data_IF_360540392711
#
_entry.id   IF_360540392711
#
_cell.length_a   1.000
_cell.length_b   1.000
_cell.length_c   1.000
_cell.angle_alpha   90.00
_cell.angle_beta   90.00
_cell.angle_gamma   90.00
#
_symmetry.space_group_name_H-M   'P 1'
#
loop_
_entity.id
_entity.type
_entity.pdbx_description
1 polymer ?
#
# COMPACT_ATOMS: atom_id res chain seq x y z
N UNK A 1 -27.69 17.06 -4.34
CA UNK A 1 -28.04 16.74 -3.58
C UNK A 1 -28.40 17.73 -2.72
N UNK A 2 -29.33 18.60 -2.64
CA UNK A 2 -29.55 19.95 -1.86
C UNK A 2 -30.00 19.30 -0.84
N UNK A 3 -28.93 20.00 0.62
CA UNK A 3 -29.75 19.58 1.79
C UNK A 3 -30.78 19.72 2.56
N UNK A 4 -32.14 19.23 2.72
CA UNK A 4 -32.93 19.90 2.96
C UNK A 4 -33.65 19.36 4.31
N UNK A 5 -33.38 20.86 4.42
CA UNK A 5 -33.61 20.92 6.35
C UNK A 5 -35.14 20.32 7.14
N UNK A 6 -35.18 19.52 7.86
CA UNK A 6 -36.41 18.97 8.36
C UNK A 6 -37.18 20.14 9.05
N UNK A 7 -38.60 20.44 8.77
CA UNK A 7 -38.74 21.06 9.75
C UNK A 7 -38.73 21.56 11.42
N UNK A 8 -38.50 20.76 11.86
CA UNK A 8 -37.96 20.61 13.45
C UNK A 8 -37.32 21.91 13.68
N UNK A 9 -36.11 21.41 12.96
CA UNK A 9 -34.56 22.30 12.66
C UNK A 9 -34.68 23.44 11.96
N UNK A 10 -35.56 23.89 11.43
CA UNK A 10 -35.74 25.32 10.21
C UNK A 10 -35.03 27.14 11.38
N UNK A 11 -35.75 26.37 12.55
CA UNK A 11 -35.25 27.53 13.63
C UNK A 11 -33.81 27.88 14.16
N UNK A 12 -32.87 26.31 14.39
CA UNK A 12 -32.02 26.47 14.80
C UNK A 12 -30.85 26.43 13.53
N UNK A 13 -31.26 26.31 12.36
CA UNK A 13 -30.13 25.90 11.12
C UNK A 13 -29.63 27.16 10.65
N UNK A 14 -28.36 27.11 10.59
CA UNK A 14 -27.99 28.35 9.98
C UNK A 14 -27.25 27.95 8.82
N UNK A 15 -27.71 28.59 7.82
CA UNK A 15 -26.79 28.45 6.66
C UNK A 15 -25.29 28.57 6.23
N UNK A 16 -25.00 28.32 6.19
CA UNK A 16 -23.38 27.91 6.20
C UNK A 16 -23.02 28.11 4.50
N UNK A 17 -22.36 29.66 4.67
CA UNK A 17 -21.85 29.73 3.10
C UNK A 17 -21.13 29.21 2.63
N UNK A 18 -21.08 28.40 1.92
CA UNK A 18 -20.06 27.20 0.94
C UNK A 18 -19.15 28.02 0.15
N UNK A 19 -19.14 29.23 0.03
CA UNK A 19 -18.30 30.03 -1.16
C UNK A 19 -16.97 29.81 -0.41
N UNK A 20 -17.25 30.21 0.46
CA UNK A 20 -15.73 30.15 1.31
C UNK A 20 -14.91 29.22 1.74
N UNK A 21 -15.53 28.39 0.85
CA UNK A 21 -14.88 26.79 0.64
C UNK A 21 -14.46 26.52 -0.75
N UNK A 22 -15.43 27.44 -1.70
CA UNK A 22 -14.73 26.77 -2.92
C UNK A 22 -13.51 27.34 -3.32
N UNK A 23 -13.02 26.38 -4.12
CA UNK A 23 -11.40 26.64 -4.60
C UNK A 23 -11.26 27.88 -5.86
N UNK A 24 -10.66 28.37 -5.61
CA UNK A 24 -10.37 29.69 -6.62
C UNK A 24 -10.01 29.22 -7.72
N UNK A 25 -10.11 29.71 -8.80
CA UNK A 25 -10.16 29.42 -10.73
C UNK A 25 -8.92 29.14 -10.60
N UNK A 26 -7.57 29.69 -9.91
CA UNK A 26 -6.35 28.76 -9.89
C UNK A 26 -6.19 27.26 -9.27
N UNK A 27 -6.42 26.96 -8.51
CA UNK A 27 -6.65 25.96 -7.67
C UNK A 27 -7.25 24.67 -8.05
N UNK A 28 -8.64 24.95 -8.78
CA UNK A 28 -9.43 24.13 -9.75
C UNK A 28 -8.49 23.65 -11.13
N UNK A 29 -7.92 24.63 -11.58
CA UNK A 29 -7.02 24.01 -12.92
C UNK A 29 -5.77 23.49 -12.70
N UNK A 30 -5.16 23.42 -11.12
CA UNK A 30 -4.29 23.12 -10.88
C UNK A 30 -4.33 21.27 -10.05
N UNK A 31 -5.64 21.38 -10.11
CA UNK A 31 -6.05 19.45 -9.17
C UNK A 31 -6.77 18.90 -10.37
N UNK A 32 -7.67 19.93 -11.51
CA UNK A 32 -7.45 19.42 -12.82
C UNK A 32 -6.46 18.83 -13.43
N UNK A 33 -5.44 19.65 -13.71
CA UNK A 33 -4.14 18.99 -14.24
C UNK A 33 -3.50 17.95 -13.53
N UNK A 34 -3.70 17.92 -12.31
CA UNK A 34 -3.26 16.67 -11.65
C UNK A 34 -3.77 15.78 -11.65
N UNK A 35 -5.37 15.52 -11.81
CA UNK A 35 -6.03 14.09 -12.17
C UNK A 35 -5.56 13.71 -13.58
N UNK A 36 -5.57 14.68 -14.47
CA UNK A 36 -5.36 14.35 -15.92
C UNK A 36 -4.05 13.92 -16.09
N UNK A 37 -2.79 14.48 -15.33
CA UNK A 37 -1.52 13.31 -15.08
C UNK A 37 -1.66 11.88 -14.65
N UNK A 38 -2.48 12.27 -13.48
CA UNK A 38 -2.88 10.39 -12.81
C UNK A 38 -3.60 9.86 -13.78
N UNK A 39 -4.91 10.12 -14.85
CA UNK A 39 -5.55 9.26 -15.52
C UNK A 39 -4.61 8.91 -16.80
N UNK A 40 -3.88 9.46 -16.82
CA UNK A 40 -3.14 9.23 -18.36
C UNK A 40 -1.95 8.43 -17.76
N UNK A 41 -1.45 8.56 -16.70
CA UNK A 41 -0.59 7.33 -15.82
C UNK A 41 -1.35 5.98 -15.59
N UNK A 42 -2.65 6.17 -14.81
CA UNK A 42 -3.27 5.02 -15.39
C UNK A 42 -3.91 4.36 -16.44
N UNK A 43 -3.70 4.84 -17.59
CA UNK A 43 -4.26 4.51 -19.10
C UNK A 43 -3.16 4.05 -19.35
N UNK A 44 -1.87 4.62 -19.14
CA UNK A 44 -0.47 4.15 -19.55
C UNK A 44 -0.16 2.63 -18.80
N UNK A 45 -0.72 2.27 -17.55
CA UNK A 45 -0.60 1.27 -16.62
C UNK A 45 -1.37 0.14 -17.05
N UNK A 46 -2.50 0.53 -17.73
CA UNK A 46 -3.15 -0.59 -18.02
C UNK A 46 -3.14 -1.15 -19.07
N UNK A 47 -3.12 0.13 -20.41
CA UNK A 47 -2.32 -0.26 -21.93
C UNK A 47 -1.37 -1.21 -22.24
N UNK A 48 -0.22 -0.66 -21.20
CA UNK A 48 1.09 -2.12 -20.82
C UNK A 48 0.84 -3.23 -20.46
N UNK A 49 0.78 -4.19 -21.34
CA UNK A 49 0.33 -5.69 -21.23
C UNK A 49 2.10 -5.85 -20.34
N UNK A 50 1.94 -6.65 -19.29
CA UNK A 50 2.49 -6.87 -18.17
C UNK A 50 4.24 -7.31 -19.03
N UNK A 51 4.59 -6.51 -18.35
CA UNK A 51 6.31 -6.98 -19.01
C UNK A 51 6.69 -7.74 -18.43
N UNK A 52 6.64 -8.87 -19.79
CA UNK A 52 6.93 -10.26 -18.96
C UNK A 52 8.08 -10.02 -18.34
N UNK A 53 8.47 -10.21 -16.96
CA UNK A 53 9.60 -11.06 -16.36
C UNK A 53 10.33 -11.31 -17.03
N UNK A 54 11.17 -11.08 -18.37
CA UNK A 54 12.25 -11.94 -18.65
C UNK A 54 13.13 -11.01 -19.55
N UNK A 55 14.10 -11.09 -18.24
CA UNK A 55 15.63 -10.89 -18.29
C UNK A 55 15.80 -12.07 -17.53
N UNK A 56 16.37 -13.04 -18.68
CA UNK A 56 17.44 -14.35 -18.19
C UNK A 56 18.65 -13.87 -18.25
N UNK A 57 18.93 -13.49 -17.45
CA UNK A 57 20.37 -13.45 -16.99
C UNK A 57 20.82 -15.13 -16.89
N UNK A 58 21.67 -15.85 -17.27
CA UNK A 58 22.05 -17.21 -16.68
C UNK A 58 22.93 -16.82 -15.72
N UNK A 59 22.66 -16.41 -14.34
CA UNK A 59 23.24 -16.37 -13.39
C UNK A 59 22.91 -17.44 -12.12
N UNK A 60 24.39 -18.14 -12.22
CA UNK A 60 23.80 -19.61 -11.33
C UNK A 60 23.49 -19.62 -9.44
N UNK A 61 22.50 -19.82 -9.44
CA UNK A 61 22.66 -20.31 -7.87
C UNK A 61 21.33 -21.18 -7.90
N UNK A 62 22.07 -22.13 -7.63
CA UNK A 62 20.97 -23.47 -7.26
C UNK A 62 19.19 -22.99 -6.91
N UNK A 63 18.50 -23.47 -7.70
CA UNK A 63 17.23 -24.03 -7.40
C UNK A 63 17.27 -25.23 -6.56
N UNK A 64 17.65 -25.10 -4.96
CA UNK A 64 17.36 -26.57 -4.17
C UNK A 64 15.90 -25.75 -3.93
N UNK A 65 14.83 -26.77 -3.90
CA UNK A 65 14.17 -27.27 -4.22
C UNK A 65 13.76 -27.50 -2.33
N UNK A 66 13.93 -26.87 -1.65
CA UNK A 66 13.78 -26.75 -0.61
C UNK A 66 12.25 -26.32 -0.16
N UNK A 67 11.80 -27.40 1.80
CA UNK A 67 10.05 -27.36 1.69
C UNK A 67 9.56 -26.46 1.27
N UNK A 68 8.78 -26.57 1.16
CA UNK A 68 7.07 -24.92 1.33
C UNK A 68 7.45 -24.96 3.06
N UNK A 69 8.71 -24.29 3.43
CA UNK A 69 8.88 -23.53 4.62
C UNK A 69 8.32 -22.13 4.01
N UNK A 70 7.72 -21.99 5.20
CA UNK A 70 7.44 -20.31 5.31
C UNK A 70 8.53 -18.89 5.10
N UNK A 71 8.10 -18.02 4.14
CA UNK A 71 9.29 -17.37 4.30
C UNK A 71 9.06 -15.72 4.99
N UNK A 72 10.09 -15.19 5.75
CA UNK A 72 11.14 -15.53 6.25
C UNK A 72 11.43 -17.29 6.95
N UNK A 73 11.95 -17.82 6.55
CA UNK A 73 12.67 -19.38 7.39
C UNK A 73 13.41 -19.06 9.07
N UNK A 74 13.56 -17.58 9.03
CA UNK A 74 14.13 -17.69 10.10
C UNK A 74 13.30 -16.68 11.22
N UNK A 75 12.29 -17.27 12.49
CA UNK A 75 11.98 -16.07 13.01
C UNK A 75 13.01 -15.34 13.99
N UNK A 76 12.53 -14.32 13.92
CA UNK A 76 12.84 -13.30 14.81
C UNK A 76 13.03 -13.84 16.15
N UNK A 77 14.27 -13.90 16.59
CA UNK A 77 14.50 -14.21 17.76
C UNK A 77 14.49 -13.02 19.08
N UNK A 78 14.65 -12.90 20.12
CA UNK A 78 14.69 -11.59 21.11
C UNK A 78 16.18 -10.99 20.68
N UNK A 79 17.14 -11.95 20.41
CA UNK A 79 18.67 -11.76 20.64
C UNK A 79 18.74 -11.13 18.72
N UNK A 80 17.80 -10.83 17.85
CA UNK A 80 18.28 -10.69 16.46
C UNK A 80 18.30 -9.09 16.30
N UNK A 81 19.35 -8.60 15.89
CA UNK A 81 19.85 -7.15 15.60
C UNK A 81 18.88 -6.73 14.99
N UNK A 82 18.57 -5.28 14.97
CA UNK A 82 17.41 -4.58 14.69
C UNK A 82 17.22 -4.42 13.08
N UNK A 83 19.05 -4.28 12.50
CA UNK A 83 19.17 -3.97 11.00
C UNK A 83 18.41 -5.83 10.93
N UNK A 84 18.85 -6.98 11.06
CA UNK A 84 18.31 -8.08 10.66
C UNK A 84 16.74 -8.04 10.99
N UNK A 85 15.99 -7.73 12.08
CA UNK A 85 14.89 -7.80 12.26
C UNK A 85 14.27 -7.16 11.11
N UNK A 86 14.63 -5.84 10.37
CA UNK A 86 14.14 -4.62 8.88
C UNK A 86 14.46 -6.13 7.64
N UNK A 87 15.07 -6.42 7.63
CA UNK A 87 15.39 -7.18 6.56
C UNK A 87 14.40 -8.41 6.30
N UNK A 88 14.35 -9.17 7.78
CA UNK A 88 13.08 -10.00 7.70
C UNK A 88 11.73 -9.60 7.47
N UNK A 89 11.69 -8.58 8.40
CA UNK A 89 10.28 -7.20 8.19
C UNK A 89 10.01 -7.40 6.72
N UNK A 90 10.81 -6.66 6.36
CA UNK A 90 10.88 -6.36 4.34
C UNK A 90 10.50 -7.93 3.32
N UNK A 91 10.80 -8.97 3.95
CA UNK A 91 10.78 -10.43 3.24
C UNK A 91 9.98 -10.51 3.41
N UNK A 92 9.05 -9.98 4.75
CA UNK A 92 8.07 -10.83 5.22
C UNK A 92 6.74 -9.84 3.92
N UNK A 93 6.80 -8.82 4.07
CA UNK A 93 6.00 -7.96 3.35
C UNK A 93 6.19 -7.91 1.81
N UNK A 94 7.19 -8.54 1.16
CA UNK A 94 7.52 -9.03 -0.06
C UNK A 94 6.88 -10.30 -0.21
N UNK A 95 7.10 -11.49 0.19
CA UNK A 95 5.96 -12.53 0.00
C UNK A 95 4.94 -12.36 0.81
N UNK A 96 3.94 -11.09 1.24
CA UNK A 96 3.03 -11.10 1.23
C UNK A 96 2.27 -10.29 0.18
N UNK A 97 3.41 -9.45 -0.68
CA UNK A 97 2.80 -8.58 -2.25
C UNK A 97 1.98 -9.67 -2.75
N UNK A 98 1.78 -10.53 -3.32
CA UNK A 98 1.18 -11.00 -4.41
C UNK A 98 -0.31 -11.54 -4.18
N UNK A 99 -0.25 -11.53 -2.25
CA UNK A 99 -1.69 -12.36 -1.22
C UNK A 99 -2.20 -10.48 -1.18
N UNK A 100 -2.01 -9.86 -1.38
CA UNK A 100 -2.39 -8.71 -1.05
C UNK A 100 -3.27 -7.99 -2.39
N UNK A 101 -4.75 -7.53 -1.75
CA UNK A 101 -5.99 -7.11 -2.53
C UNK A 101 -5.66 -5.58 -2.83
N UNK A 102 -6.59 -5.62 -3.99
CA UNK A 102 -6.48 -3.90 -4.49
C UNK A 102 -7.40 -3.06 -2.96
N UNK A 103 -7.91 -3.56 -2.13
CA UNK A 103 -8.44 -2.97 -0.75
C UNK A 103 -7.53 -3.01 0.27
N UNK A 104 -5.92 -3.57 -0.36
CA UNK A 104 -5.15 -3.85 1.30
C UNK A 104 -5.30 -4.79 2.13
N UNK A 105 -6.38 -5.65 1.59
CA UNK A 105 -6.32 -6.92 2.86
C UNK A 105 -5.45 -8.08 2.23
N UNK A 106 -5.09 -8.78 3.41
CA UNK A 106 -3.93 -10.04 3.11
C UNK A 106 -5.08 -11.56 2.49
N UNK A 107 -4.83 -12.34 1.75
CA UNK A 107 -5.32 -13.30 1.11
C UNK A 107 -5.13 -14.14 2.01
N UNK A 108 -6.31 -15.10 2.91
CA UNK A 108 -5.46 -16.41 3.66
C UNK A 108 -4.37 -17.28 3.60
N UNK A 109 -4.63 -17.11 2.19
CA UNK A 109 -3.34 -18.28 1.64
C UNK A 109 -2.06 -17.93 1.58
N UNK A 110 -2.05 -16.07 1.62
CA UNK A 110 -0.59 -15.68 1.93
C UNK A 110 -0.21 -16.19 3.46
N UNK A 111 -0.77 -15.85 4.73
CA UNK A 111 -0.27 -16.50 5.98
C UNK A 111 -0.19 -18.32 5.83
N UNK A 112 -0.59 -18.62 4.54
CA UNK A 112 -0.01 -20.32 4.80
C UNK A 112 1.53 -20.88 4.25
N UNK A 113 1.78 -19.35 3.55
CA UNK A 113 2.73 -19.33 2.26
C UNK A 113 4.00 -18.49 3.00
N UNK A 114 4.30 -17.64 3.93
CA UNK A 114 4.61 -16.18 4.25
C UNK A 114 4.40 -16.22 6.00
N UNK A 115 5.57 -16.17 6.59
CA UNK A 115 5.37 -15.75 7.91
C UNK A 115 5.03 -14.40 8.38
N UNK A 116 4.14 -14.32 9.03
CA UNK A 116 3.50 -12.90 9.35
C UNK A 116 5.01 -12.71 10.26
N UNK A 117 5.37 -11.54 10.43
CA UNK A 117 6.58 -10.47 11.48
C UNK A 117 6.17 -9.45 11.66
N UNK A 118 5.80 -9.23 13.01
CA UNK A 118 5.47 -8.01 14.03
C UNK A 118 6.29 -6.83 13.07
N UNK A 119 5.86 -5.47 13.42
CA UNK A 119 6.64 -4.34 12.64
C UNK A 119 7.84 -4.35 14.06
N UNK A 120 8.78 -4.37 13.16
CA UNK A 120 10.52 -4.17 14.41
C UNK A 120 10.13 -2.60 14.87
N UNK A 121 9.69 -1.77 14.25
CA UNK A 121 9.03 -0.38 15.14
C UNK A 121 9.06 -0.08 16.65
N UNK A 122 8.21 -1.17 16.91
CA UNK A 122 8.28 -1.60 19.12
C UNK A 122 9.30 -1.69 19.33
N UNK A 123 10.00 -2.33 19.06
CA UNK A 123 11.94 -2.99 19.67
C UNK A 123 12.77 -2.18 19.23
N UNK A 124 12.67 -1.85 17.92
CA UNK A 124 14.09 -1.42 17.07
C UNK A 124 13.71 0.32 16.82
N UNK A 125 12.71 1.13 16.67
CA UNK A 125 12.25 2.02 17.13
C UNK A 125 12.53 2.80 14.88
N UNK A 126 12.27 3.95 14.45
CA UNK A 126 12.14 4.22 13.95
C UNK A 126 13.04 4.17 12.53
N UNK A 127 12.95 3.40 11.16
CA UNK A 127 14.03 3.30 10.40
C UNK A 127 14.85 4.01 9.97
N UNK A 128 16.28 4.15 11.04
CA UNK A 128 16.78 5.18 10.63
C UNK A 128 18.03 4.54 8.74
N UNK A 129 17.39 5.62 8.12
CA UNK A 129 18.50 5.77 6.92
C UNK A 129 19.50 6.14 6.96
#
# INVERSE_FOLDING_TARGET
>A
MSDVVPDKFKQSATCSDSRKYELSPGQQREAERRVAEQQIRMRDKIAQPPKQAASIAPGTTKEKSLPIAKRPTELVTDSTDCQTRWRLYDESVACFGPYRTTQGATKPEGFDKCNDIPSPEIKCGPRRN
#
